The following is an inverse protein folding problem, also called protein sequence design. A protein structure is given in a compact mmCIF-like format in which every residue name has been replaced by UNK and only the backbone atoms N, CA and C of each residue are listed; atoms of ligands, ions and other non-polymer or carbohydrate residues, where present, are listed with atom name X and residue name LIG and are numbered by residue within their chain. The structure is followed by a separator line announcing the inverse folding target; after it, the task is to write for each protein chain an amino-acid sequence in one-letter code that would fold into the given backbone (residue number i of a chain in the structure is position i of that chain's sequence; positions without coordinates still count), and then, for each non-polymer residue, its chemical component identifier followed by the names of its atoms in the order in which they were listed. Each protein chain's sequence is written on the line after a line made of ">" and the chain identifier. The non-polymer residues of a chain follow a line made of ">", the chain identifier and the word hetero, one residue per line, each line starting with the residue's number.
data_IF_372510084858
#
_entry.id   IF_372510084858
#
_cell.length_a   1.000
_cell.length_b   1.000
_cell.length_c   1.000
_cell.angle_alpha   90.00
_cell.angle_beta   90.00
_cell.angle_gamma   90.00
#
_symmetry.space_group_name_H-M   'P 1'
#
loop_
_entity.id
_entity.type
_entity.pdbx_description
1 polymer ?
#
# COMPACT_ATOMS: atom_id res chain seq x y z
N UNK A 1 -14.09 16.50 10.02
CA UNK A 1 -13.02 17.14 9.10
C UNK A 1 -13.17 18.23 8.41
N UNK A 2 -14.88 18.77 8.39
CA UNK A 2 -15.07 20.08 7.53
C UNK A 2 -14.25 21.37 8.72
N UNK A 3 -13.77 21.18 9.78
CA UNK A 3 -13.02 22.18 10.44
C UNK A 3 -11.51 22.33 10.12
N UNK A 4 -10.94 21.02 9.15
CA UNK A 4 -9.66 20.94 9.16
C UNK A 4 -9.48 21.15 7.32
N UNK A 5 -10.95 21.21 6.75
CA UNK A 5 -10.67 21.80 5.18
C UNK A 5 -10.82 22.79 5.59
N UNK A 6 -11.61 23.68 6.59
CA UNK A 6 -12.20 25.19 5.89
C UNK A 6 -11.34 26.34 7.00
N UNK A 7 -10.38 26.11 7.43
CA UNK A 7 -9.41 26.42 8.27
C UNK A 7 -7.39 26.70 7.83
N UNK A 8 -7.72 27.82 8.04
CA UNK A 8 -5.89 27.53 7.76
C UNK A 8 -5.14 27.06 9.15
N UNK A 9 -4.28 26.13 9.09
CA UNK A 9 -4.29 25.41 10.32
C UNK A 9 -2.27 25.23 9.57
N UNK A 10 -1.78 25.84 10.75
CA UNK A 10 -0.13 25.09 10.42
C UNK A 10 0.03 24.07 10.95
N UNK A 11 -0.71 23.18 12.03
CA UNK A 11 -0.44 21.71 12.27
C UNK A 11 -1.54 21.16 12.48
N UNK A 12 -1.79 19.91 12.37
CA UNK A 12 -2.96 19.24 13.07
C UNK A 12 -2.66 18.17 13.75
N UNK A 13 -2.62 17.49 14.89
CA UNK A 13 -2.58 16.69 15.87
C UNK A 13 -4.06 15.74 15.62
N UNK A 14 -3.53 14.67 15.31
CA UNK A 14 -4.35 13.43 15.74
C UNK A 14 -3.97 12.26 16.30
N UNK A 15 -4.98 11.58 16.57
CA UNK A 15 -4.39 9.95 17.36
C UNK A 15 -4.73 8.79 15.66
N UNK A 16 -3.65 7.69 15.88
CA UNK A 16 -4.12 6.82 14.87
C UNK A 16 -5.71 6.37 14.69
N UNK A 17 -6.83 6.57 15.69
CA UNK A 17 -8.13 6.23 15.54
C UNK A 17 -8.54 7.08 14.64
N UNK A 18 -8.52 8.52 15.09
CA UNK A 18 -9.05 10.00 14.52
C UNK A 18 -8.36 9.99 12.86
N UNK A 19 -6.92 9.58 12.64
CA UNK A 19 -6.70 9.38 11.56
C UNK A 19 -7.92 8.11 10.28
N UNK A 20 -8.07 6.79 11.16
CA UNK A 20 -8.59 6.04 11.10
C UNK A 20 -10.13 6.40 9.65
N UNK A 21 -10.45 7.55 10.71
CA UNK A 21 -11.80 7.54 10.16
C UNK A 21 -11.93 8.95 8.94
N UNK A 22 -11.11 9.38 8.36
CA UNK A 22 -10.72 9.99 7.54
C UNK A 22 -10.60 9.58 6.12
N UNK A 23 -12.05 9.68 5.54
CA UNK A 23 -12.27 9.00 4.49
C UNK A 23 -11.13 9.56 3.12
N UNK A 24 -10.77 8.55 2.61
CA UNK A 24 -10.10 8.24 1.49
C UNK A 24 -10.04 8.47 0.06
N UNK A 25 -9.38 9.51 -0.66
CA UNK A 25 -9.76 9.90 -2.22
C UNK A 25 -10.14 8.54 -2.95
N UNK A 26 -11.66 8.23 -3.25
CA UNK A 26 -12.11 6.88 -4.22
C UNK A 26 -10.69 7.04 -5.46
N UNK A 27 -10.27 8.24 -5.88
CA UNK A 27 -9.75 7.93 -7.08
C UNK A 27 -7.89 7.71 -6.78
N UNK A 28 -7.79 7.49 -5.78
CA UNK A 28 -6.31 7.61 -5.16
C UNK A 28 -6.22 5.65 -4.33
N UNK A 29 -7.55 5.61 -4.21
CA UNK A 29 -7.90 4.40 -4.38
C UNK A 29 -7.81 3.08 -5.31
N UNK A 30 -8.59 3.37 -6.49
CA UNK A 30 -8.54 2.97 -7.59
C UNK A 30 -7.52 3.25 -8.01
N UNK A 31 -6.44 3.75 -8.26
CA UNK A 31 -5.07 3.82 -8.74
C UNK A 31 -4.11 2.82 -8.05
N UNK A 32 -4.24 2.92 -6.75
CA UNK A 32 -3.23 2.30 -6.65
C UNK A 32 -3.83 0.26 -6.30
N UNK A 33 -5.45 0.30 -6.41
CA UNK A 33 -5.83 -1.36 -6.19
C UNK A 33 -5.71 -1.73 -7.87
N UNK A 34 -5.76 -0.39 -8.52
CA UNK A 34 -5.19 -1.18 -10.44
C UNK A 34 -3.89 -1.40 -10.39
N UNK A 35 -3.04 -0.60 -10.04
CA UNK A 35 -1.00 -1.49 -9.15
C UNK A 35 -1.01 -2.78 -8.42
N UNK A 36 -2.43 -2.59 -8.16
CA UNK A 36 -1.85 -3.96 -7.12
C UNK A 36 -2.52 -5.45 -7.92
N UNK A 37 -3.62 -5.11 -8.85
CA UNK A 37 -4.29 -6.09 -9.60
C UNK A 37 -3.39 -6.81 -10.91
N UNK A 38 -2.65 -5.17 -11.02
CA UNK A 38 -1.40 -5.85 -12.34
C UNK A 38 -0.26 -6.47 -11.64
N UNK A 39 -0.03 -6.18 -10.78
CA UNK A 39 1.35 -6.80 -9.83
C UNK A 39 0.66 -8.60 -9.67
N UNK A 40 -0.35 -8.84 -9.70
CA UNK A 40 -1.02 -9.98 -9.36
C UNK A 40 -0.78 -10.64 -10.84
N UNK A 41 -1.65 -10.29 -11.86
CA UNK A 41 -2.16 -10.77 -12.66
C UNK A 41 -0.23 -10.79 -13.32
N UNK A 42 0.70 -9.78 -13.70
CA UNK A 42 2.18 -10.55 -13.95
C UNK A 42 2.17 -11.60 -12.95
N UNK A 43 2.09 -11.80 -11.91
CA UNK A 43 2.68 -13.00 -10.89
C UNK A 43 2.01 -14.34 -11.91
N UNK A 44 0.43 -14.20 -12.22
CA UNK A 44 -0.35 -15.42 -12.63
C UNK A 44 0.79 -15.91 -13.89
N UNK A 45 0.97 -14.70 -14.71
CA UNK A 45 1.77 -15.17 -15.93
C UNK A 45 2.67 -15.77 -15.94
N UNK A 46 3.73 -15.19 -14.91
CA UNK A 46 4.82 -15.94 -14.75
C UNK A 46 4.73 -17.00 -14.36
N UNK A 47 3.50 -17.68 -13.46
CA UNK A 47 3.41 -18.84 -13.15
C UNK A 47 3.16 -19.52 -14.23
N UNK A 48 2.24 -19.26 -15.20
CA UNK A 48 1.99 -19.89 -16.19
C UNK A 48 2.87 -20.12 -16.99
N UNK A 49 3.85 -19.47 -17.41
CA UNK A 49 4.90 -19.86 -18.28
C UNK A 49 6.37 -20.14 -17.67
N UNK A 50 6.07 -21.15 -16.37
CA UNK A 50 7.25 -21.58 -15.65
C UNK A 50 6.64 -23.23 -15.61
N UNK A 51 7.77 -23.63 -16.45
CA UNK A 51 7.98 -25.01 -16.80
C UNK A 51 8.25 -26.17 -15.82
N UNK A 52 8.07 -25.07 -14.39
CA UNK A 52 8.36 -26.17 -13.21
C UNK A 52 7.13 -26.70 -13.12
N UNK A 53 7.49 -28.38 -13.06
CA UNK A 53 6.80 -29.23 -12.02
C UNK A 53 6.18 -29.47 -10.91
N UNK A 54 6.52 -28.20 -10.01
CA UNK A 54 5.79 -27.67 -8.83
C UNK A 54 5.47 -25.99 -9.05
N UNK A 55 4.18 -26.39 -9.41
CA UNK A 55 3.02 -25.22 -9.95
C UNK A 55 2.45 -25.47 -8.30
N UNK A 56 3.22 -24.57 -7.29
CA UNK A 56 1.81 -25.09 -6.29
C UNK A 56 0.85 -24.34 -6.46
N UNK A 57 -0.51 -25.10 -6.62
CA UNK A 57 -1.53 -24.88 -7.07
C UNK A 57 -2.43 -24.32 -5.94
N UNK A 58 -1.97 -24.33 -4.50
CA UNK A 58 -2.19 -23.45 -3.47
C UNK A 58 -1.91 -22.14 -3.44
N UNK A 59 -1.02 -21.55 -4.52
CA UNK A 59 -0.61 -20.45 -4.31
C UNK A 59 -1.20 -19.69 -5.65
N UNK A 60 -1.09 -20.57 -6.83
CA UNK A 60 -1.67 -20.08 -8.03
C UNK A 60 -3.31 -19.70 -7.75
N UNK A 61 -3.77 -20.50 -6.84
CA UNK A 61 -5.23 -20.50 -6.77
C UNK A 61 -5.83 -19.44 -5.22
N UNK A 62 -4.46 -18.74 -4.71
CA UNK A 62 -4.37 -17.75 -3.84
C UNK A 62 -4.24 -16.59 -4.50
N UNK A 63 -3.87 -16.57 -5.28
CA UNK A 63 -3.63 -15.11 -6.07
C UNK A 63 -4.96 -15.11 -7.29
N UNK A 64 -5.45 -15.92 -7.75
CA UNK A 64 -6.70 -15.92 -8.47
C UNK A 64 -7.62 -15.33 -7.55
N UNK A 65 -7.67 -15.88 -6.01
CA UNK A 65 -9.05 -15.36 -4.89
C UNK A 65 -8.48 -13.87 -4.91
N UNK A 66 -7.18 -13.64 -4.95
CA UNK A 66 -6.86 -12.19 -4.75
C UNK A 66 -7.23 -11.17 -6.35
N UNK A 67 -7.38 -11.34 -7.22
CA UNK A 67 -7.39 -10.82 -8.48
C UNK A 67 -8.53 -10.49 -8.61
N UNK A 68 -9.16 -11.83 -8.02
CA UNK A 68 -11.17 -11.31 -7.90
C UNK A 68 -11.86 -10.60 -7.11
N UNK A 69 -11.07 -10.84 -5.94
CA UNK A 69 -11.36 -9.54 -4.71
C UNK A 69 -10.84 -7.85 -5.22
N UNK A 70 -9.56 -8.27 -5.87
CA UNK A 70 -9.19 -6.42 -6.03
C UNK A 70 -9.94 -6.12 -7.62
N UNK A 71 -10.74 -6.93 -8.41
CA UNK A 71 -11.70 -6.71 -9.44
C UNK A 71 -12.82 -6.08 -8.82
N UNK A 72 -13.45 -6.92 -8.03
CA UNK A 72 -14.42 -6.74 -6.75
C UNK A 72 -14.43 -5.26 -6.36
N UNK A 73 -13.57 -5.06 -5.54
CA UNK A 73 -13.51 -3.70 -5.10
C UNK A 73 -12.95 -2.87 -6.10
N UNK A 74 -12.30 -2.68 -7.31
CA UNK A 74 -12.43 -1.83 -8.20
C UNK A 74 -13.37 -1.02 -9.11
N UNK A 75 -14.60 -2.39 -8.89
CA UNK A 75 -16.14 -2.20 -9.47
C UNK A 75 -16.89 -1.58 -8.35
N UNK A 76 -16.81 -1.75 -7.14
CA UNK A 76 -17.33 -1.00 -5.90
C UNK A 76 -16.49 0.78 -6.09
N UNK A 77 -15.83 0.61 -6.16
CA UNK A 77 -15.23 2.18 -5.88
C UNK A 77 -15.44 2.90 -7.42
N UNK A 78 -15.49 2.44 -8.41
CA UNK A 78 -15.71 2.82 -9.66
C UNK A 78 -17.29 3.45 -9.80
N UNK A 79 -18.19 2.58 -8.80
CA UNK A 79 -19.66 2.43 -8.83
C UNK A 79 -20.11 3.45 -7.85
N UNK A 80 -19.24 3.86 -6.62
CA UNK A 80 -19.25 4.99 -5.71
C UNK A 80 -18.54 6.33 -6.39
N UNK A 81 -17.43 6.17 -6.85
CA UNK A 81 -17.02 7.33 -7.59
C UNK A 81 -18.39 8.47 -8.94
N UNK A 82 -18.63 7.29 -9.54
CA UNK A 82 -20.36 7.70 -10.39
C UNK A 82 -21.19 8.69 -9.83
N UNK A 83 -21.34 7.72 -8.80
CA UNK A 83 -22.49 8.21 -7.67
C UNK A 83 -22.30 9.69 -6.64
N UNK A 84 -20.80 9.73 -6.63
CA UNK A 84 -20.17 10.73 -5.56
C UNK A 84 -20.89 12.33 -5.92
N UNK A 85 -21.79 12.66 -4.64
CA UNK A 85 -21.70 14.22 -4.67
C UNK A 85 -21.05 15.13 -4.56
N UNK A 86 -20.35 16.39 -4.79
CA UNK A 86 -19.19 17.15 -4.53
C UNK A 86 -18.82 17.44 -3.46
N UNK A 87 -19.80 17.18 -2.22
CA UNK A 87 -19.81 17.76 -1.01
C UNK A 87 -18.99 16.87 -0.56
N UNK A 88 -18.57 15.63 -0.46
CA UNK A 88 -17.28 15.04 0.56
C UNK A 88 -16.12 15.42 1.23
N UNK A 89 -15.87 15.42 2.30
CA UNK A 89 -14.85 15.74 2.43
C UNK A 89 -14.00 14.34 2.55
N UNK A 90 -13.22 14.61 2.23
CA UNK A 90 -11.76 13.45 2.08
C UNK A 90 -10.24 14.17 2.50
N UNK A 91 -9.51 13.29 2.61
CA UNK A 91 -8.03 13.88 2.68
C UNK A 91 -7.43 14.21 1.52
N UNK A 92 -7.84 14.66 0.57
CA UNK A 92 -7.39 14.92 -0.81
C UNK A 92 -8.06 16.68 -0.78
N UNK A 93 -9.09 16.49 -0.47
CA UNK A 93 -9.89 18.27 -0.09
C UNK A 93 -9.45 19.11 1.37
N UNK A 94 -8.50 18.36 1.95
CA UNK A 94 -8.18 18.63 3.49
C UNK A 94 -6.51 19.23 3.17
N UNK A 95 -6.41 19.01 1.75
CA UNK A 95 -5.03 20.38 1.96
C UNK A 95 -3.86 19.94 2.17
N UNK A 96 -3.82 18.89 3.19
CA UNK A 96 -2.64 18.47 3.84
C UNK A 96 -1.35 17.99 3.53
N UNK A 97 -0.23 18.94 3.09
CA UNK A 97 0.95 18.46 2.32
C UNK A 97 1.77 17.44 3.12
N UNK A 98 1.98 17.45 4.36
CA UNK A 98 2.84 16.06 5.37
C UNK A 98 2.08 15.75 6.36
N UNK A 99 2.97 14.33 6.35
CA UNK A 99 2.37 13.66 7.40
C UNK A 99 3.66 13.37 8.69
N UNK A 100 3.52 13.39 9.68
CA UNK A 100 4.50 13.02 10.92
C UNK A 100 3.83 12.13 11.44
N UNK A 101 4.38 10.02 11.01
CA UNK A 101 3.91 9.24 11.69
C UNK A 101 4.98 9.07 12.98
N UNK A 102 4.01 8.95 14.14
CA UNK A 102 4.59 8.63 15.34
C UNK A 102 4.60 7.14 15.36
N UNK A 103 5.21 6.45 15.91
CA UNK A 103 4.87 4.96 16.18
C UNK A 103 4.81 4.39 15.05
N UNK A 104 5.59 4.79 13.64
CA UNK A 104 5.08 4.18 12.36
C UNK A 104 5.34 2.37 12.12
N UNK A 105 5.66 1.83 13.00
CA UNK A 105 5.60 0.58 13.61
C UNK A 105 4.39 -0.33 13.34
N UNK A 106 2.92 0.44 13.86
CA UNK A 106 1.87 0.59 14.03
C UNK A 106 0.98 0.02 12.70
N UNK A 107 2.01 0.99 11.44
CA UNK A 107 1.35 0.63 10.06
C UNK A 107 2.64 -0.42 8.89
N UNK A 108 2.84 -1.10 9.86
CA UNK A 108 4.03 -2.14 9.10
C UNK A 108 2.96 -3.16 8.59
N UNK A 109 1.91 -3.31 8.67
CA UNK A 109 0.99 -4.85 8.23
C UNK A 109 0.31 -3.79 6.57
N UNK A 110 1.34 -3.74 5.98
CA UNK A 110 0.47 -2.93 4.67
C UNK A 110 0.36 -4.44 4.02
N UNK A 111 -0.43 -4.16 2.44
CA UNK A 111 -0.81 -5.22 1.44
C UNK A 111 0.38 -5.30 0.86
N UNK A 112 1.00 -6.84 0.01
CA UNK A 112 1.96 -7.28 -1.00
C UNK A 112 1.87 -8.71 -1.42
N UNK A 113 2.25 -8.73 -2.03
CA UNK A 113 2.78 -9.66 -3.06
C UNK A 113 3.74 -10.62 -3.22
N UNK A 114 3.63 -11.90 -2.63
CA UNK A 114 4.69 -12.69 -3.28
C UNK A 114 4.95 -14.03 -3.46
N UNK A 115 5.63 -15.07 -4.62
CA UNK A 115 5.58 -16.00 -4.58
C UNK A 115 6.15 -16.85 -3.42
N UNK A 116 6.83 -16.38 -2.63
CA UNK A 116 7.03 -17.24 -1.70
C UNK A 116 6.12 -17.81 -0.22
N UNK A 117 6.38 -18.95 0.03
CA UNK A 117 5.71 -19.41 1.11
C UNK A 117 6.31 -19.69 2.34
N UNK A 118 6.03 -20.05 3.43
CA UNK A 118 6.66 -20.17 4.10
C UNK A 118 7.88 -20.01 4.70
N UNK A 119 8.21 -19.07 3.99
CA UNK A 119 9.89 -18.46 4.48
C UNK A 119 9.90 -17.72 5.85
N UNK A 120 10.86 -18.07 6.33
CA UNK A 120 11.31 -16.97 8.02
C UNK A 120 11.13 -15.54 7.39
N UNK A 121 11.04 -14.73 7.50
CA UNK A 121 11.06 -13.38 7.98
C UNK A 121 10.00 -12.46 6.57
N UNK A 122 9.06 -13.48 6.36
CA UNK A 122 7.54 -12.77 5.76
C UNK A 122 6.64 -12.67 6.57
N UNK A 123 5.84 -11.33 6.34
CA UNK A 123 5.17 -11.20 7.35
C UNK A 123 3.72 -11.00 6.90
N UNK A 124 2.83 -11.29 6.96
CA UNK A 124 1.33 -11.37 6.81
C UNK A 124 0.74 -10.32 5.88
N UNK A 125 0.88 -11.13 4.12
CA UNK A 125 0.02 -10.69 3.28
C UNK A 125 -0.96 -9.99 2.92
N UNK A 126 -1.93 -10.02 3.51
CA UNK A 126 -2.95 -9.70 3.53
C UNK A 126 -3.03 -7.79 4.55
N UNK A 127 -2.12 -7.37 4.52
CA UNK A 127 -2.15 -6.50 5.13
C UNK A 127 -3.14 -5.53 6.33
N UNK A 128 -3.57 -4.71 6.79
CA UNK A 128 -4.55 -3.91 7.86
C UNK A 128 -5.19 -2.73 6.87
N UNK A 129 -6.64 -2.41 7.22
CA UNK A 129 -7.06 -1.76 6.74
C UNK A 129 -6.32 0.00 7.54
N UNK A 130 -5.94 -0.27 8.66
CA UNK A 130 -5.25 1.51 9.54
C UNK A 130 -4.08 1.42 8.00
N UNK A 131 -3.38 0.17 7.92
CA UNK A 131 -1.85 0.56 6.86
C UNK A 131 -2.01 1.15 5.92
N UNK A 132 -3.62 0.47 5.16
CA UNK A 132 -3.64 1.00 3.84
C UNK A 132 -4.51 2.60 3.86
N UNK A 133 -5.19 2.71 4.71
CA UNK A 133 -5.78 4.05 4.89
C UNK A 133 -4.35 5.17 5.10
N UNK A 134 -3.22 4.62 5.78
CA UNK A 134 -1.81 5.79 5.57
C UNK A 134 -1.13 5.67 4.09
N UNK A 135 -1.63 4.90 3.50
CA UNK A 135 -0.24 4.59 2.19
C UNK A 135 -1.73 5.34 1.02
N UNK A 136 -3.01 5.46 0.99
CA UNK A 136 -3.83 6.26 0.04
C UNK A 136 -3.35 8.05 0.83
N UNK A 137 -3.13 7.85 1.96
CA UNK A 137 -3.23 9.16 2.11
C UNK A 137 -1.48 9.95 1.91
N UNK A 138 -0.99 9.21 1.86
CA UNK A 138 0.87 9.40 1.64
C UNK A 138 0.87 9.49 -0.01
N UNK A 139 -0.14 8.55 -0.84
CA UNK A 139 -0.03 9.01 -2.26
C UNK A 139 -0.84 9.62 -2.80
N UNK A 140 -1.69 10.20 -2.18
CA UNK A 140 -2.54 11.84 -2.29
C UNK A 140 -1.33 12.92 -2.36
N UNK A 141 -0.71 12.66 -1.34
CA UNK A 141 0.18 14.22 -1.17
C UNK A 141 1.07 13.98 -2.36
N UNK A 142 1.75 12.50 -2.56
CA UNK A 142 3.09 12.51 -3.60
C UNK A 142 2.34 12.75 -5.05
N UNK A 143 1.07 12.36 -5.19
CA UNK A 143 0.57 12.01 -6.53
C UNK A 143 0.55 14.01 -6.61
N UNK A 144 -0.04 14.90 -6.07
CA UNK A 144 -0.43 16.47 -5.89
C UNK A 144 1.54 17.25 -6.07
N UNK A 145 2.25 16.57 -5.31
CA UNK A 145 3.48 16.91 -5.06
C UNK A 145 4.37 16.93 -6.49
N UNK A 146 4.14 15.59 -6.85
CA UNK A 146 4.86 14.71 -8.11
C UNK A 146 6.13 14.60 -7.62
N UNK A 147 6.14 14.11 -6.24
CA UNK A 147 7.80 13.59 -5.14
C UNK A 147 7.09 12.24 -4.50
N UNK A 148 8.38 11.60 -4.35
CA UNK A 148 8.29 10.60 -3.37
C UNK A 148 8.35 11.14 -1.37
N UNK A 149 7.76 12.55 -1.62
CA UNK A 149 7.78 13.05 -0.22
C UNK A 149 6.33 13.00 0.10
N UNK A 150 6.01 13.83 1.26
CA UNK A 150 5.15 14.00 2.23
C UNK A 150 4.47 12.94 3.22
N UNK A 151 5.69 12.06 3.67
CA UNK A 151 5.63 11.66 5.05
C UNK A 151 7.28 12.00 5.71
N UNK A 152 6.93 12.15 6.96
CA UNK A 152 7.98 11.40 7.84
C UNK A 152 7.74 10.31 8.93
N UNK A 153 8.60 9.06 8.79
CA UNK A 153 8.09 8.15 9.95
C UNK A 153 9.06 8.18 11.16
N UNK A 154 7.98 8.13 12.54
CA UNK A 154 9.18 8.23 13.26
C UNK A 154 8.71 6.87 14.38
N UNK A 155 9.96 6.05 15.07
CA UNK A 155 10.15 4.70 15.34
C UNK A 155 11.20 4.60 16.22
N UNK A 156 11.20 4.11 17.48
CA UNK A 156 12.74 3.42 17.77
C UNK A 156 13.07 2.40 17.30
N UNK A 157 12.13 1.60 16.58
CA UNK A 157 12.15 0.27 16.00
C UNK A 157 11.43 0.18 14.82
N UNK A 158 12.26 0.52 13.18
CA UNK A 158 11.43 -0.15 12.20
C UNK A 158 11.34 -1.30 11.52
N UNK A 159 12.30 -2.55 12.33
CA UNK A 159 12.22 -3.83 12.01
C UNK A 159 12.43 -4.64 13.12
N UNK A 160 11.05 -5.17 13.39
CA UNK A 160 11.19 -5.71 14.42
C UNK A 160 11.17 -7.70 14.48
N UNK A 161 9.79 -7.58 13.17
CA UNK A 161 10.16 -9.28 13.19
C UNK A 161 10.21 -9.79 11.75
N UNK A 162 10.45 -8.73 10.28
CA UNK A 162 10.36 -9.26 9.22
C UNK A 162 10.88 -8.34 8.58
N UNK A 163 11.45 -8.92 7.57
CA UNK A 163 12.09 -8.33 6.48
C UNK A 163 11.26 -7.53 5.68
N UNK A 164 10.00 -7.83 5.70
CA UNK A 164 9.00 -7.58 4.95
C UNK A 164 8.46 -5.69 5.25
N UNK A 165 8.76 -5.99 6.48
CA UNK A 165 8.67 -4.53 6.99
C UNK A 165 9.60 -3.63 6.85
N UNK A 166 10.75 -3.74 6.63
CA UNK A 166 11.58 -2.33 6.09
C UNK A 166 10.87 -2.71 4.18
N UNK A 167 10.99 -3.45 3.37
CA UNK A 167 9.75 -3.62 2.20
C UNK A 167 8.77 -1.90 1.57
N UNK A 168 8.31 -2.42 3.18
CA UNK A 168 6.84 -1.51 3.48
C UNK A 168 7.48 -0.25 3.93
N UNK A 169 8.22 -0.15 4.65
CA UNK A 169 8.71 1.49 4.78
C UNK A 169 8.85 1.65 3.33
N UNK A 170 9.59 1.38 2.59
CA UNK A 170 9.57 2.03 1.38
C UNK A 170 9.22 1.88 0.24
N UNK A 171 7.88 0.76 -0.02
CA UNK A 171 6.27 1.28 -0.20
C UNK A 171 5.88 2.53 0.10
N UNK A 172 5.84 2.90 1.28
CA UNK A 172 5.09 4.06 0.92
C UNK A 172 6.27 5.40 0.95
N UNK A 173 7.65 5.44 1.08
CA UNK A 173 8.24 6.35 1.29
C UNK A 173 8.85 6.75 -0.30
N UNK A 174 9.13 5.41 -1.27
CA UNK A 174 9.64 5.32 -2.13
C UNK A 174 9.62 4.84 -3.35
N UNK A 175 8.21 4.69 -3.75
CA UNK A 175 7.41 4.29 -4.97
C UNK A 175 8.22 4.36 -6.00
N UNK A 176 7.94 5.54 -6.24
CA UNK A 176 8.84 6.00 -7.91
C UNK A 176 10.61 5.70 -7.81
N UNK A 177 10.92 5.50 -6.95
CA UNK A 177 12.54 4.79 -6.95
C UNK A 177 12.37 3.26 -7.09
N UNK A 178 11.40 2.77 -6.63
CA UNK A 178 11.24 1.18 -6.40
C UNK A 178 10.83 0.94 -7.75
N UNK A 179 9.62 1.74 -8.14
CA UNK A 179 9.18 1.92 -10.10
C UNK A 179 10.65 2.20 -10.91
N UNK A 180 11.51 2.80 -10.43
CA UNK A 180 12.51 3.28 -11.01
C UNK A 180 13.38 2.08 -11.50
N UNK A 181 13.57 1.55 -10.58
CA UNK A 181 15.03 0.09 -10.38
C UNK A 181 14.28 -1.33 -10.96
N UNK A 182 12.94 -0.94 -10.93
CA UNK A 182 11.96 -2.53 -11.08
C UNK A 182 11.90 -2.89 -10.43
N UNK A 183 12.00 -2.84 -9.09
CA UNK A 183 11.56 -3.51 -7.53
C UNK A 183 10.31 -3.41 -7.31
N UNK A 184 9.66 -2.76 -7.80
CA UNK A 184 8.06 -2.31 -6.66
C UNK A 184 7.64 -3.97 -6.54
N UNK A 185 7.38 -5.22 -6.54
CA UNK A 185 7.19 -6.35 -6.04
C UNK A 185 8.20 -6.78 -5.41
N UNK A 186 7.49 -7.04 -4.15
CA UNK A 186 8.59 -7.59 -2.80
C UNK A 186 9.31 -8.81 -3.39
N UNK A 187 8.82 -9.35 -4.25
CA UNK A 187 10.05 -10.77 -4.79
C UNK A 187 11.29 -10.11 -5.29
N UNK A 188 11.10 -9.45 -6.35
CA UNK A 188 12.19 -8.67 -7.02
C UNK A 188 13.16 -7.94 -6.00
N UNK A 189 12.31 -7.04 -5.11
CA UNK A 189 13.41 -6.21 -3.78
C UNK A 189 14.32 -7.37 -2.92
N UNK A 190 13.67 -8.50 -3.03
CA UNK A 190 13.89 -9.32 -1.64
C UNK A 190 15.22 -9.80 -2.21
N UNK A 191 15.33 -10.06 -4.11
CA UNK A 191 16.23 -11.35 -4.76
C UNK A 191 17.64 -10.36 -4.98
N UNK A 192 17.61 -8.87 -4.34
CA UNK A 192 18.56 -7.89 -4.47
C UNK A 192 19.37 -7.33 -3.31
N UNK A 193 18.47 -7.54 -2.04
CA UNK A 193 19.01 -7.23 -0.64
C UNK A 193 18.78 -8.38 0.45
N UNK A 194 18.39 -10.01 -0.51
CA UNK A 194 18.23 -10.08 0.72
C UNK A 194 19.14 -11.84 0.26
N UNK A 195 19.44 -12.59 1.12
CA UNK A 195 20.37 -13.55 1.24
C UNK A 195 19.41 -14.85 1.49
N UNK A 196 19.10 -15.71 0.99
CA UNK A 196 18.90 -16.91 1.36
C UNK A 196 19.90 -17.67 2.01
N UNK A 197 19.73 -17.96 3.73
CA UNK A 197 20.47 -18.80 4.18
C UNK A 197 20.07 -20.13 4.28
N UNK A 198 20.64 -21.61 3.79
CA UNK A 198 20.19 -22.49 4.21
C UNK A 198 19.87 -23.11 5.76
#
# INVERSE_FOLDING_TARGET
>A
FSKIKNNNWDCIILTHDQFAKIPQSEETMIEIFTEELYDVERSLEVLEQSTMRYRSRKMQKGLEVRQENLKAKLSELRTKLDGRKDDTVDFHSMGIDHIFVDECHMFKNLMFQTRHTRVAGIGNTKGSQRAMNLLFAIRDIQHRTGRDLGATFLSGTVVVNALTELYVMFKYLRPRELKRQQISCFDAWAAIFTKKTA
#
